data_IF_229785742704
#
_entry.id   IF_229785742704
#
_cell.length_a   1.000
_cell.length_b   1.000
_cell.length_c   1.000
_cell.angle_alpha   90.00
_cell.angle_beta   90.00
_cell.angle_gamma   90.00
#
_symmetry.space_group_name_H-M   'P 1'
#
loop_
_entity.id
_entity.type
_entity.pdbx_description
1 polymer ?
#
# COMPACT_ATOMS: atom_id res chain seq x y z
N UNK A 1 -9.04 1.49 -0.12
CA UNK A 1 -9.41 2.07 1.11
C UNK A 1 -7.87 2.56 1.78
N UNK A 2 -7.34 1.29 1.68
CA UNK A 2 -5.87 1.31 2.70
C UNK A 2 -4.96 1.98 1.83
N UNK A 3 -4.95 2.40 0.46
CA UNK A 3 -3.69 2.57 -0.38
C UNK A 3 -2.16 3.38 0.03
N UNK A 4 -2.34 4.15 0.85
CA UNK A 4 -2.03 4.91 1.11
C UNK A 4 -0.84 3.93 2.08
N UNK A 5 -1.47 3.57 3.16
CA UNK A 5 -0.83 2.92 4.19
C UNK A 5 -0.50 1.42 3.77
N UNK A 6 -0.54 0.85 3.03
CA UNK A 6 -0.14 -0.37 1.99
C UNK A 6 0.95 -0.15 1.01
N UNK A 7 1.22 1.29 0.54
CA UNK A 7 1.99 2.21 -0.15
C UNK A 7 3.51 2.32 0.60
N UNK A 8 3.12 2.96 2.21
CA UNK A 8 4.42 3.01 2.75
C UNK A 8 4.88 1.90 3.33
N UNK A 9 3.83 0.63 3.74
CA UNK A 9 4.79 -0.62 3.97
C UNK A 9 5.38 -1.27 2.83
N UNK A 10 4.85 -0.86 1.52
CA UNK A 10 6.04 -1.72 0.84
C UNK A 10 6.95 -0.44 0.45
N UNK A 11 6.98 0.28 0.51
CA UNK A 11 8.42 0.83 0.52
C UNK A 11 9.57 0.88 1.77
N UNK A 12 8.64 0.56 3.10
CA UNK A 12 9.59 0.17 3.92
C UNK A 12 10.27 -1.43 3.69
N UNK A 13 9.20 -2.08 3.47
CA UNK A 13 9.53 -3.68 2.89
C UNK A 13 11.11 -4.15 1.86
N UNK A 14 10.61 -3.00 0.94
CA UNK A 14 12.08 -2.99 -0.15
C UNK A 14 13.16 -1.95 0.83
N UNK A 15 13.07 -1.20 1.29
CA UNK A 15 14.30 -0.43 2.40
C UNK A 15 15.01 -1.58 3.19
N UNK A 16 14.23 -2.58 3.70
CA UNK A 16 14.69 -3.60 4.45
C UNK A 16 15.53 -4.74 4.26
N UNK A 17 15.06 -5.12 2.26
CA UNK A 17 15.44 -5.80 1.85
C UNK A 17 16.60 -5.26 1.03
N UNK A 18 17.22 -4.06 0.99
CA UNK A 18 18.44 -3.66 0.34
C UNK A 18 18.13 -2.49 -0.26
N UNK A 19 16.76 -1.99 -0.59
CA UNK A 19 16.36 -0.59 -1.43
C UNK A 19 15.66 -0.76 -3.00
N UNK A 20 15.49 -0.31 -3.20
CA UNK A 20 14.84 0.01 -4.37
C UNK A 20 15.52 -0.35 -5.74
N UNK A 21 17.07 -0.14 -5.81
CA UNK A 21 17.91 -0.68 -6.94
C UNK A 21 18.30 -1.68 -6.76
N UNK A 22 18.62 -2.61 -5.49
CA UNK A 22 19.14 -4.03 -5.29
C UNK A 22 17.81 -5.26 -5.51
N UNK A 23 16.77 -4.79 -5.36
CA UNK A 23 15.74 -5.81 -5.54
C UNK A 23 15.40 -5.87 -7.08
N UNK A 24 14.86 -7.61 -7.40
CA UNK A 24 14.66 -8.04 -8.34
C UNK A 24 12.94 -8.25 -8.55
N UNK A 25 12.77 -7.30 -9.25
CA UNK A 25 11.45 -6.92 -9.95
C UNK A 25 10.72 -7.35 -11.44
N UNK A 26 11.99 -8.16 -11.87
CA UNK A 26 11.47 -9.41 -12.57
C UNK A 26 11.44 -10.66 -11.83
N UNK A 27 12.31 -10.73 -10.58
CA UNK A 27 12.20 -12.14 -10.27
C UNK A 27 10.58 -12.14 -8.88
N UNK A 28 10.73 -11.13 -8.24
CA UNK A 28 10.32 -11.24 -7.03
C UNK A 28 8.78 -10.39 -7.21
N UNK A 29 8.32 -10.43 -5.95
CA UNK A 29 6.57 -9.99 -5.83
C UNK A 29 6.17 -9.81 -4.46
N UNK A 30 5.55 -9.03 -3.86
CA UNK A 30 5.04 -9.20 -2.48
C UNK A 30 3.96 -9.22 -2.56
N UNK A 31 3.98 -10.46 -1.33
CA UNK A 31 3.07 -10.40 -0.76
C UNK A 31 2.04 -10.15 0.45
N UNK A 32 0.73 -9.83 0.50
CA UNK A 32 0.19 -9.23 1.52
C UNK A 32 -0.90 -10.71 2.15
N UNK A 33 -0.73 -11.12 2.81
CA UNK A 33 -1.73 -12.28 3.41
C UNK A 33 -2.68 -11.29 4.68
N UNK A 34 -3.86 -11.32 3.73
CA UNK A 34 -5.32 -10.69 4.92
C UNK A 34 -6.28 -11.68 5.04
N UNK A 35 -6.97 -11.01 6.42
CA UNK A 35 -7.80 -12.06 6.93
C UNK A 35 -8.99 -11.24 6.62
N UNK A 36 -10.17 -11.58 6.25
CA UNK A 36 -11.44 -11.03 6.54
C UNK A 36 -11.81 -11.01 7.89
N UNK A 37 -12.36 -9.99 8.45
CA UNK A 37 -12.99 -9.59 10.01
C UNK A 37 -14.17 -9.94 10.12
N UNK A 38 -15.08 -10.56 10.72
CA UNK A 38 -16.24 -10.58 10.76
C UNK A 38 -16.99 -9.76 11.99
N UNK A 39 -17.93 -8.92 11.96
CA UNK A 39 -18.71 -8.36 13.06
C UNK A 39 -17.89 -6.99 12.92
N UNK A 40 -17.81 -6.24 11.44
CA UNK A 40 -17.03 -4.80 11.03
C UNK A 40 -18.24 -4.20 10.61
N UNK A 41 -19.56 -4.44 10.94
CA UNK A 41 -20.92 -3.91 10.74
C UNK A 41 -20.76 -3.30 9.35
N UNK A 42 -20.37 -3.62 8.30
CA UNK A 42 -20.33 -3.02 7.01
C UNK A 42 -19.55 -2.37 6.77
N UNK A 43 -18.33 -1.96 7.88
CA UNK A 43 -17.34 -1.16 7.81
C UNK A 43 -16.24 -1.13 7.21
N UNK A 44 -16.18 -0.44 5.59
CA UNK A 44 -15.22 -1.40 4.70
C UNK A 44 -13.62 -0.80 5.10
N UNK A 45 -13.60 0.18 6.31
CA UNK A 45 -12.21 0.93 7.04
C UNK A 45 -11.77 -0.63 7.76
N UNK A 46 -12.04 -1.41 8.37
CA UNK A 46 -11.79 -2.45 9.41
C UNK A 46 -12.09 -3.65 8.67
N UNK A 47 -12.30 -3.91 7.22
CA UNK A 47 -12.96 -5.44 6.74
C UNK A 47 -12.05 -6.33 7.14
N UNK A 48 -10.95 -6.25 7.28
CA UNK A 48 -9.54 -7.40 6.90
C UNK A 48 -8.58 -6.92 7.79
N UNK A 49 -7.82 -8.08 8.64
CA UNK A 49 -6.40 -7.50 9.51
C UNK A 49 -5.53 -7.71 8.62
N UNK A 50 -4.00 -7.87 8.73
CA UNK A 50 -2.77 -7.76 7.65
C UNK A 50 -2.01 -8.68 8.61
N UNK A 51 -1.99 -10.49 8.30
CA UNK A 51 -1.47 -11.26 9.12
C UNK A 51 -0.36 -11.13 8.99
N UNK A 52 0.08 -11.10 7.34
CA UNK A 52 1.76 -10.91 7.17
C UNK A 52 2.08 -10.22 5.78
N UNK A 53 3.35 -10.07 5.66
CA UNK A 53 3.91 -9.74 4.79
C UNK A 53 5.09 -9.85 4.48
N UNK A 54 5.70 -10.66 2.66
CA UNK A 54 6.89 -11.23 2.74
C UNK A 54 7.08 -10.91 1.27
N UNK A 55 8.19 -10.74 0.40
CA UNK A 55 8.77 -11.44 -0.39
C UNK A 55 8.75 -12.63 -1.08
N UNK A 56 8.20 -12.96 -2.04
CA UNK A 56 8.11 -14.38 -2.82
C UNK A 56 9.13 -14.41 -3.94
N UNK A 57 9.71 -15.76 -4.76
CA UNK A 57 10.09 -15.87 -6.21
C UNK A 57 9.17 -16.24 -6.84
N UNK A 58 8.75 -15.47 -8.10
CA UNK A 58 7.68 -15.68 -8.83
C UNK A 58 7.32 -16.97 -9.66
N UNK A 59 8.17 -17.60 -9.22
CA UNK A 59 8.99 -18.93 -9.40
C UNK A 59 7.93 -19.83 -9.01
N UNK A 60 7.61 -19.36 -7.73
CA UNK A 60 6.54 -20.23 -6.80
C UNK A 60 5.16 -20.03 -7.22
N UNK A 61 5.11 -19.50 -8.44
CA UNK A 61 3.52 -19.13 -8.61
C UNK A 61 3.17 -20.18 -9.65
N UNK A 62 2.46 -21.28 -9.16
CA UNK A 62 2.10 -22.26 -10.78
C UNK A 62 1.61 -21.53 -11.38
N UNK A 63 2.44 -21.99 -12.63
CA UNK A 63 1.10 -20.97 -13.73
C UNK A 63 -0.39 -21.33 -14.23
N UNK A 64 -0.58 -22.50 -13.92
CA UNK A 64 -1.87 -22.97 -14.04
C UNK A 64 -2.87 -22.90 -12.94
N UNK A 65 -2.47 -22.24 -12.00
CA UNK A 65 -3.26 -21.94 -11.21
C UNK A 65 -4.19 -20.84 -11.59
N UNK A 66 -5.25 -20.26 -10.64
CA UNK A 66 -5.78 -19.11 -10.89
C UNK A 66 -5.04 -17.82 -10.68
N UNK A 67 -4.28 -17.75 -9.64
CA UNK A 67 -3.25 -16.55 -9.73
C UNK A 67 -2.46 -16.52 -10.65
N UNK A 68 -1.98 -17.69 -11.15
CA UNK A 68 -1.02 -17.92 -12.13
C UNK A 68 -1.57 -17.37 -13.64
N UNK A 69 -2.92 -17.60 -13.77
CA UNK A 69 -3.74 -17.11 -14.85
C UNK A 69 -3.93 -15.85 -14.96
N UNK A 70 -4.28 -15.31 -13.95
CA UNK A 70 -4.90 -14.16 -13.40
C UNK A 70 -3.08 -13.28 -13.80
N UNK A 71 -2.46 -13.32 -12.82
CA UNK A 71 -0.82 -12.72 -13.28
C UNK A 71 -0.43 -12.79 -14.68
N UNK A 72 -0.26 -13.91 -15.52
CA UNK A 72 -0.31 -13.87 -17.23
C UNK A 72 -1.45 -13.33 -17.67
N UNK A 73 -2.47 -13.11 -17.41
CA UNK A 73 -3.62 -12.50 -18.41
C UNK A 73 -3.34 -10.59 -18.40
N UNK A 74 -2.56 -10.45 -16.94
CA UNK A 74 -2.38 -8.59 -16.69
C UNK A 74 -1.01 -8.31 -17.80
N UNK A 75 -0.10 -9.20 -17.80
CA UNK A 75 1.27 -9.13 -18.80
C UNK A 75 1.09 -8.09 -19.61
N UNK A 76 0.37 -7.98 -20.71
CA UNK A 76 0.38 -6.82 -21.57
C UNK A 76 -0.15 -5.88 -21.37
N UNK A 77 -0.93 -5.98 -20.55
CA UNK A 77 -1.46 -4.50 -19.78
C UNK A 77 0.06 -3.64 -19.21
N UNK A 78 0.71 -4.49 -18.63
CA UNK A 78 1.59 -4.09 -17.77
C UNK A 78 2.84 -3.53 -18.53
N UNK A 79 3.13 -4.51 -19.16
CA UNK A 79 4.31 -4.29 -19.92
C UNK A 79 4.08 -2.93 -21.07
N UNK A 80 2.96 -2.75 -21.74
CA UNK A 80 2.14 -1.63 -22.53
C UNK A 80 2.28 -0.45 -21.28
N UNK A 81 1.77 -0.27 -19.86
CA UNK A 81 2.31 0.58 -18.97
C UNK A 81 3.47 1.05 -18.67
N UNK A 82 4.63 -0.21 -18.62
CA UNK A 82 6.06 0.06 -18.41
C UNK A 82 6.52 1.20 -19.55
N UNK A 83 6.38 0.81 -20.58
CA UNK A 83 7.11 2.16 -21.65
C UNK A 83 5.90 3.04 -21.45
N UNK A 84 5.00 3.19 -21.44
CA UNK A 84 4.29 4.47 -20.79
C UNK A 84 5.50 5.71 -19.15
N UNK A 85 5.41 4.50 -18.39
CA UNK A 85 6.06 4.92 -17.10
C UNK A 85 7.24 5.21 -17.69
N UNK A 86 7.81 4.48 -18.56
CA UNK A 86 9.71 5.00 -18.94
C UNK A 86 9.24 5.97 -19.78
N UNK A 87 8.30 6.21 -20.51
CA UNK A 87 8.90 7.67 -21.61
C UNK A 87 8.46 8.97 -20.51
N UNK A 88 7.12 8.77 -19.19
CA UNK A 88 7.42 9.40 -18.56
C UNK A 88 8.21 10.26 -17.61
N UNK A 89 8.93 8.91 -17.57
CA UNK A 89 9.62 9.14 -16.30
C UNK A 89 11.17 8.21 -16.66
N UNK A 90 12.21 8.56 -17.54
CA UNK A 90 13.14 7.71 -17.94
C UNK A 90 14.16 7.46 -16.83
N UNK A 91 14.70 8.52 -16.61
CA UNK A 91 15.96 8.51 -15.18
C UNK A 91 15.43 8.29 -14.10
N UNK A 92 13.96 8.23 -13.39
CA UNK A 92 14.03 7.27 -12.50
C UNK A 92 12.49 6.86 -12.26
N UNK A 93 12.33 5.77 -13.32
CA UNK A 93 11.20 4.67 -12.95
C UNK A 93 12.01 3.71 -13.45
N UNK A 94 12.28 2.60 -12.24
CA UNK A 94 13.35 2.04 -11.70
C UNK A 94 11.98 -0.23 -12.76
N UNK A 95 10.96 0.00 -11.94
CA UNK A 95 10.09 -1.50 -12.75
C UNK A 95 8.77 -1.00 -12.04
N UNK A 96 8.08 -2.16 -12.58
CA UNK A 96 6.85 -2.13 -11.34
C UNK A 96 7.05 -3.42 -9.91
N UNK A 97 6.77 -2.97 -9.59
CA UNK A 97 6.81 -4.10 -7.84
C UNK A 97 5.40 -5.00 -8.28
N UNK A 98 5.21 -6.18 -8.55
CA UNK A 98 4.46 -6.64 -8.25
C UNK A 98 3.92 -7.02 -6.45
N UNK A 99 2.57 -6.73 -6.57
CA UNK A 99 2.08 -6.69 -5.30
C UNK A 99 0.67 -8.05 -5.18
N UNK A 100 1.38 -9.10 -4.32
CA UNK A 100 -0.51 -9.95 -4.35
C UNK A 100 -1.01 -9.48 -3.11
N UNK A 101 -2.22 -9.33 -3.50
CA UNK A 101 -3.09 -9.45 -1.79
C UNK A 101 -4.34 -10.26 -1.45
N UNK A 102 -4.20 -11.61 -0.46
CA UNK A 102 -5.01 -12.66 -0.37
C UNK A 102 -5.64 -12.21 0.68
N UNK A 103 -6.88 -12.84 0.88
CA UNK A 103 -7.68 -12.67 1.66
C UNK A 103 -8.45 -14.18 2.17
N UNK A 104 -7.88 -14.53 2.97
CA UNK A 104 -8.28 -15.94 3.55
C UNK A 104 -8.43 -17.26 2.72
N UNK A 105 -7.10 -16.88 2.26
CA UNK A 105 -6.61 -18.16 0.77
C UNK A 105 -7.49 -18.05 0.03
N UNK A 106 -8.50 -17.56 -0.26
CA UNK A 106 -9.78 -17.89 -1.07
C UNK A 106 -9.78 -16.73 -2.82
N UNK A 107 -9.05 -15.71 -2.19
CA UNK A 107 -9.31 -14.57 -3.10
C UNK A 107 -7.85 -13.73 -2.76
N UNK A 108 -7.84 -13.55 -4.25
CA UNK A 108 -6.59 -12.72 -4.73
C UNK A 108 -6.73 -11.79 -5.74
N UNK A 109 -6.00 -11.03 -5.62
CA UNK A 109 -5.68 -9.86 -6.13
C UNK A 109 -4.47 -9.46 -6.55
N UNK A 110 -3.87 -9.18 -7.83
CA UNK A 110 -2.50 -8.57 -8.09
C UNK A 110 -3.39 -7.08 -8.47
N UNK A 111 -1.68 -6.54 -8.13
CA UNK A 111 -1.33 -5.24 -8.68
C UNK A 111 0.18 -4.63 -8.56
N UNK A 112 -0.01 -3.60 -9.86
CA UNK A 112 1.31 -3.77 -10.59
C UNK A 112 1.60 -2.17 -9.69
N UNK A 113 2.48 -1.78 -8.96
CA UNK A 113 3.13 -0.42 -8.51
C UNK A 113 3.74 0.16 -8.80
N UNK A 114 4.70 1.18 -9.66
CA UNK A 114 5.22 1.91 -10.31
C UNK A 114 6.25 2.05 -9.33
N UNK A 115 7.71 2.07 -9.59
CA UNK A 115 8.73 2.46 -8.51
C UNK A 115 9.61 3.22 -9.38
N UNK A 116 10.24 4.28 -8.45
CA UNK A 116 11.02 5.20 -8.83
C UNK A 116 12.29 5.72 -7.87
N UNK A 117 13.50 6.08 -8.42
CA UNK A 117 14.44 6.14 -7.70
C UNK A 117 14.45 7.44 -6.69
N UNK A 118 13.32 7.94 -6.32
CA UNK A 118 12.75 9.32 -5.58
C UNK A 118 12.50 8.76 -4.60
N UNK A 119 11.90 7.84 -4.34
CA UNK A 119 11.47 6.87 -3.04
C UNK A 119 12.35 7.34 -1.48
N UNK A 120 13.99 7.72 -1.96
CA UNK A 120 14.79 7.73 -0.82
C UNK A 120 14.21 8.81 0.10
N UNK A 121 12.90 9.64 -0.79
CA UNK A 121 12.99 11.17 0.26
C UNK A 121 11.88 11.02 1.27
N UNK A 122 11.28 9.50 1.30
CA UNK A 122 10.24 8.92 2.00
C UNK A 122 10.88 8.15 3.18
N UNK A 123 12.34 8.13 3.12
CA UNK A 123 12.95 6.95 3.53
C UNK A 123 12.75 7.48 5.49
N UNK A 124 13.45 8.94 5.62
CA UNK A 124 14.19 8.93 6.41
C UNK A 124 12.80 8.60 8.16
N UNK A 125 11.90 8.33 7.88
CA UNK A 125 10.89 8.74 8.88
C UNK A 125 9.94 7.04 9.48
N UNK A 126 10.34 6.56 7.95
CA UNK A 126 9.59 5.14 7.83
C UNK A 126 10.06 4.13 9.01
N UNK A 127 9.25 3.73 9.87
CA UNK A 127 10.45 2.52 11.13
C UNK A 127 10.76 1.55 10.46
N UNK A 128 12.13 1.29 10.25
CA UNK A 128 12.52 0.42 9.48
C UNK A 128 12.20 -1.32 10.37
N UNK A 129 12.06 -1.22 11.53
CA UNK A 129 11.69 -2.51 12.59
C UNK A 129 10.22 -2.37 12.52
N UNK A 130 9.57 -1.49 12.66
CA UNK A 130 8.21 -0.78 12.99
C UNK A 130 6.88 -1.34 11.44
N UNK A 131 7.31 -1.02 10.56
CA UNK A 131 6.19 -0.88 9.44
C UNK A 131 5.20 -1.66 9.35
N UNK A 132 5.16 -3.10 9.37
CA UNK A 132 4.27 -4.10 9.45
C UNK A 132 3.88 -4.26 10.64
N UNK A 133 3.77 -3.65 11.67
CA UNK A 133 3.04 -3.26 12.99
C UNK A 133 2.42 -2.22 13.12
N UNK A 134 3.00 -1.25 12.10
CA UNK A 134 1.92 0.15 12.29
C UNK A 134 0.87 0.29 11.07
N UNK A 135 1.54 -0.46 9.85
CA UNK A 135 0.19 -1.19 9.21
C UNK A 135 -1.22 -1.77 9.44
N UNK A 136 -0.65 -2.93 10.40
CA UNK A 136 -1.36 -3.82 11.31
C UNK A 136 -2.32 -2.55 12.16
N UNK A 137 -1.83 -1.71 13.04
CA UNK A 137 -2.68 -0.93 13.42
C UNK A 137 -3.25 -0.03 13.30
N UNK A 138 -3.07 0.79 11.90
CA UNK A 138 -3.21 1.32 11.29
C UNK A 138 -4.67 0.79 10.34
N UNK A 139 -5.10 -0.48 9.94
CA UNK A 139 -5.80 -1.48 9.46
C UNK A 139 -6.79 -1.36 10.57
N UNK A 140 -6.20 -2.09 11.53
CA UNK A 140 -6.87 -2.68 13.18
C UNK A 140 -7.84 -1.74 13.58
N UNK A 141 -7.08 -0.14 13.17
CA UNK A 141 -7.89 1.12 13.43
C UNK A 141 -8.99 1.51 12.68
N UNK A 142 -9.00 1.56 11.32
CA UNK A 142 -9.61 1.90 10.59
C UNK A 142 -9.22 2.95 9.91
N UNK A 143 -7.88 3.39 10.44
CA UNK A 143 -7.73 4.63 9.93
C UNK A 143 -7.47 4.48 8.39
N UNK A 144 -7.89 5.85 7.67
CA UNK A 144 -7.93 5.59 6.05
C UNK A 144 -7.98 7.03 5.63
N UNK A 145 -6.16 7.39 4.85
CA UNK A 145 -5.45 8.74 4.33
C UNK A 145 -6.02 8.90 3.13
N UNK A 146 -6.64 10.08 2.72
CA UNK A 146 -6.95 10.57 1.83
C UNK A 146 -6.82 12.02 1.59
N UNK A 147 -6.39 12.34 0.28
CA UNK A 147 -6.47 14.09 -0.10
C UNK A 147 -7.59 14.37 -0.02
N UNK A 148 -7.73 16.05 0.18
CA UNK A 148 -9.18 16.23 0.56
C UNK A 148 -9.35 17.30 -0.69
N UNK A 149 -9.06 17.76 -1.60
CA UNK A 149 -8.86 18.45 -2.54
C UNK A 149 -7.89 17.96 -4.02
N UNK A 150 -8.44 18.71 -5.19
CA UNK A 150 -7.41 18.49 -6.07
C UNK A 150 -6.60 18.95 -5.65
N UNK A 151 -5.11 18.91 -5.86
CA UNK A 151 -4.02 19.74 -5.77
C UNK A 151 -3.69 19.55 -4.47
N UNK A 152 -4.51 19.01 -3.14
CA UNK A 152 -4.14 18.58 -2.28
C UNK A 152 -2.57 17.55 -2.00
N UNK A 153 -1.25 18.18 -1.74
CA UNK A 153 -0.56 17.01 -1.40
C UNK A 153 -0.05 16.61 -0.51
N UNK A 154 -1.38 16.76 0.88
CA UNK A 154 -0.85 15.84 1.68
C UNK A 154 -1.95 14.65 2.07
N UNK A 155 -1.36 13.86 2.65
CA UNK A 155 -2.82 12.78 2.28
C UNK A 155 -3.12 12.85 4.35
N UNK A 156 -4.52 12.93 4.41
CA UNK A 156 -5.05 13.47 5.60
C UNK A 156 -5.58 12.08 6.20
N UNK A 157 -4.78 11.80 7.42
CA UNK A 157 -5.77 10.65 7.96
C UNK A 157 -7.26 10.91 8.67
N UNK A 158 -8.16 10.21 8.17
CA UNK A 158 -9.29 9.85 8.77
C UNK A 158 -9.92 8.72 8.95
N UNK A 159 -10.98 8.56 9.23
CA UNK A 159 -11.65 7.14 9.58
C UNK A 159 -13.37 7.28 8.76
N UNK A 160 -13.81 6.24 8.20
CA UNK A 160 -15.47 5.36 8.03
C UNK A 160 -16.37 5.46 8.98
N UNK A 161 -17.15 6.73 8.97
CA UNK A 161 -18.26 6.73 10.21
C UNK A 161 -19.20 6.96 9.00
N UNK A 162 -20.30 6.10 9.32
CA UNK A 162 -21.91 5.90 8.94
C UNK A 162 -22.74 6.85 8.99
N UNK A 163 -22.90 7.61 7.69
CA UNK A 163 -24.02 8.66 7.93
C UNK A 163 -25.24 7.99 6.97
N UNK A 164 -26.88 7.66 7.94
CA UNK A 164 -27.60 7.10 7.20
C UNK A 164 -27.11 5.82 6.91
N UNK A 165 -27.38 5.30 5.10
CA UNK A 165 -26.74 3.95 4.54
C UNK A 165 -25.45 3.94 3.83
N UNK A 166 -24.68 5.02 4.16
CA UNK A 166 -23.61 5.45 3.89
C UNK A 166 -22.48 5.45 4.20
N UNK A 167 -21.63 4.80 4.09
CA UNK A 167 -19.85 5.38 5.06
C UNK A 167 -19.38 6.44 4.41
N UNK A 168 -19.11 7.43 4.98
CA UNK A 168 -18.49 8.55 4.90
C UNK A 168 -16.64 8.67 5.63
N UNK A 169 -15.87 9.31 4.54
CA UNK A 169 -14.88 9.23 5.32
C UNK A 169 -14.65 10.45 6.73
N UNK A 170 -14.68 10.92 7.23
CA UNK A 170 -13.89 12.29 8.40
C UNK A 170 -12.80 12.09 8.42
N UNK A 171 -12.17 13.11 8.23
CA UNK A 171 -10.60 13.38 9.08
C UNK A 171 -10.83 13.54 10.33
N UNK A 172 -9.63 12.83 10.73
CA UNK A 172 -9.36 13.23 12.13
C UNK A 172 -8.70 14.45 12.28
N UNK A 173 -9.29 14.44 13.75
CA UNK A 173 -8.11 15.99 14.10
C UNK A 173 -7.03 15.80 15.23
N UNK A 174 -6.00 16.31 15.13
CA UNK A 174 -5.35 16.37 16.22
C UNK A 174 -5.41 15.48 17.95
N UNK A 175 -6.66 15.71 18.10
CA UNK A 175 -6.60 15.60 19.81
C UNK A 175 -7.43 13.78 19.08
N UNK A 176 -7.90 13.40 17.70
CA UNK A 176 -8.55 12.28 17.69
C UNK A 176 -7.01 11.33 17.59
N UNK A 177 -6.31 11.52 16.86
CA UNK A 177 -4.55 11.28 16.42
C UNK A 177 -3.83 10.82 18.02
N UNK A 178 -3.93 11.75 18.84
CA UNK A 178 -3.64 11.70 20.19
C UNK A 178 -4.07 10.74 20.54
N UNK A 179 -5.38 10.40 20.82
CA UNK A 179 -6.85 9.45 21.69
C UNK A 179 -5.85 8.74 20.85
N UNK A 180 -5.69 8.12 19.98
CA UNK A 180 -4.95 6.91 19.08
C UNK A 180 -3.94 6.96 19.63
N UNK A 181 -2.65 7.79 20.37
CA UNK A 181 -1.48 7.41 20.52
C UNK A 181 -0.71 7.45 19.25
N UNK A 182 -0.83 7.89 18.00
CA UNK A 182 -0.05 8.20 16.80
C UNK A 182 0.40 9.64 17.11
N UNK A 183 2.05 9.78 16.95
CA UNK A 183 3.00 10.64 17.46
C UNK A 183 2.45 12.04 16.27
N UNK A 184 2.64 13.11 16.46
CA UNK A 184 2.68 14.37 15.73
C UNK A 184 3.77 14.16 14.57
N UNK A 185 4.94 13.78 14.40
CA UNK A 185 5.63 13.24 13.36
C UNK A 185 4.52 12.65 12.32
N UNK A 186 3.68 11.67 12.45
CA UNK A 186 3.11 10.83 11.38
C UNK A 186 2.03 12.37 11.12
N UNK A 187 1.45 12.96 11.49
CA UNK A 187 0.75 14.25 11.08
C UNK A 187 1.61 15.06 9.79
N UNK A 188 2.72 15.38 10.10
CA UNK A 188 3.75 16.12 9.24
C UNK A 188 3.92 15.38 8.06
N UNK A 189 4.17 14.17 8.33
CA UNK A 189 4.32 13.49 6.51
C UNK A 189 3.17 13.41 6.04
N UNK A 190 1.98 13.96 6.69
CA UNK A 190 1.14 14.50 5.35
C UNK A 190 1.64 15.47 4.16
N UNK A 191 2.00 16.47 4.98
CA UNK A 191 2.69 17.59 3.76
C UNK A 191 3.30 17.71 2.50
N UNK A 192 4.39 16.50 2.98
CA UNK A 192 5.61 16.81 2.03
C UNK A 192 5.70 15.81 1.01
N UNK A 193 4.78 14.86 0.37
CA UNK A 193 4.86 13.52 -0.53
C UNK A 193 4.20 14.28 -1.53
N UNK A 194 3.15 15.04 -1.32
CA UNK A 194 2.53 14.87 -3.28
C UNK A 194 3.04 15.16 -4.23
N UNK A 195 4.60 15.87 -4.26
CA UNK A 195 5.15 16.06 -5.61
C UNK A 195 5.69 14.75 -5.99
N UNK A 196 5.73 13.82 -5.85
CA UNK A 196 6.05 12.55 -6.31
C UNK A 196 4.81 11.25 -7.42
N UNK A 197 3.57 11.74 -7.15
CA UNK A 197 2.25 10.90 -8.32
C UNK A 197 1.38 11.56 -9.08
#
# INVERSE_FOLDING_TARGET
MHSWSFQKAIFSALFVQGGNTRFDYAAQYLKFDLRYRPGNDGNPSTAFTVESTRFLPLSEINPESGIGRALEAGRPLRERDAVRWHEKKPDTFLDFLLAMYTIDDSYSLWTAIPQTHVAKELSPEISRTGWLLELRETVRRGTVFRQTSPGDIAWHAGQMVKNGKRWCWRRLEVDDLAAMGMRRADAKLSREIGHLF
#
